data_IF_006773784715
#
_entry.id   IF_006773784715
#
_cell.length_a   1.000
_cell.length_b   1.000
_cell.length_c   1.000
_cell.angle_alpha   90.00
_cell.angle_beta   90.00
_cell.angle_gamma   90.00
#
_symmetry.space_group_name_H-M   'P 1'
#
loop_
_entity.id
_entity.type
_entity.pdbx_description
1 polymer ?
#
# COMPACT_ATOMS: atom_id res chain seq x y z
N UNK A 1 1.85 -12.05 -6.98
CA UNK A 1 0.98 -11.26 -6.72
C UNK A 1 0.48 -11.43 -5.05
N UNK A 2 0.66 -10.87 -3.90
CA UNK A 2 -0.13 -11.13 -2.57
C UNK A 2 -1.38 -9.69 -3.02
N UNK A 3 -2.50 -10.00 -2.53
CA UNK A 3 -3.74 -9.44 -2.94
C UNK A 3 -4.49 -9.40 -1.65
N UNK A 4 -4.17 -8.17 -1.20
CA UNK A 4 -4.76 -8.23 0.15
C UNK A 4 -6.35 -7.06 0.27
N UNK A 5 -7.18 -7.18 1.36
CA UNK A 5 -7.93 -6.65 1.74
C UNK A 5 -7.64 -4.99 2.73
N UNK A 6 -7.83 -4.04 2.72
CA UNK A 6 -7.34 -2.78 2.97
C UNK A 6 -9.20 -1.74 3.39
N UNK A 7 -8.47 -0.72 4.82
CA UNK A 7 -9.05 0.28 4.37
C UNK A 7 -8.10 1.20 4.32
N UNK A 8 -8.24 2.38 3.06
CA UNK A 8 -7.71 3.78 3.29
C UNK A 8 -8.18 4.92 4.09
N UNK A 9 -7.70 5.22 4.62
CA UNK A 9 -7.78 6.65 6.07
C UNK A 9 -6.80 7.73 4.89
N UNK A 10 -7.76 8.94 5.33
CA UNK A 10 -7.06 10.19 5.18
C UNK A 10 -6.56 10.71 6.43
N UNK A 11 -5.00 11.47 6.79
CA UNK A 11 -4.81 11.67 8.30
C UNK A 11 -5.66 12.97 8.27
N UNK A 12 -6.85 13.36 7.92
CA UNK A 12 -7.69 14.37 8.15
C UNK A 12 -9.31 14.42 8.45
N UNK A 13 -9.76 13.48 7.43
CA UNK A 13 -11.23 13.33 8.09
C UNK A 13 -11.11 11.80 8.06
N UNK A 14 -11.77 11.35 9.79
CA UNK A 14 -11.98 9.91 9.97
C UNK A 14 -12.57 8.86 9.63
N UNK A 15 -12.73 9.25 8.13
CA UNK A 15 -13.57 8.22 7.06
C UNK A 15 -12.41 7.76 6.12
N UNK A 16 -12.79 6.02 6.83
CA UNK A 16 -12.17 4.50 6.39
C UNK A 16 -12.84 4.71 5.30
N UNK A 17 -12.24 3.97 3.87
CA UNK A 17 -12.77 4.01 2.72
C UNK A 17 -11.94 2.52 2.56
N UNK A 18 -12.70 1.56 1.96
CA UNK A 18 -12.82 0.20 1.57
C UNK A 18 -11.81 0.20 0.47
N UNK A 19 -10.46 0.01 0.40
CA UNK A 19 -9.52 -0.04 -0.55
C UNK A 19 -9.42 -1.85 -0.81
N UNK A 20 -8.76 -1.88 -2.37
CA UNK A 20 -8.32 -3.31 -2.05
C UNK A 20 -6.29 -2.81 -2.70
N UNK A 21 -5.50 -3.70 -1.74
CA UNK A 21 -4.05 -3.20 -2.54
C UNK A 21 -3.14 -4.49 -2.45
N UNK A 22 -2.71 -4.25 -3.92
CA UNK A 22 -2.08 -5.49 -4.17
C UNK A 22 -0.20 -5.40 -4.60
N UNK A 23 0.41 -6.24 -3.78
CA UNK A 23 2.12 -6.30 -3.59
C UNK A 23 2.43 -7.19 -4.71
N UNK A 24 3.67 -6.16 -5.53
CA UNK A 24 4.43 -7.16 -6.78
C UNK A 24 5.74 -6.63 -5.85
N UNK A 25 5.96 -8.39 -6.03
CA UNK A 25 7.60 -8.64 -5.40
C UNK A 25 8.65 -7.95 -6.42
N UNK A 26 9.88 -7.36 -6.50
CA UNK A 26 10.73 -7.36 -7.47
C UNK A 26 11.02 -8.18 -8.12
N UNK A 27 11.46 -8.33 -9.53
CA UNK A 27 11.71 -9.18 -10.56
C UNK A 27 13.34 -8.77 -10.81
N UNK A 28 13.82 -9.69 -11.34
CA UNK A 28 15.71 -9.09 -12.21
C UNK A 28 15.35 -8.22 -13.17
N UNK A 29 13.70 -7.97 -13.60
CA UNK A 29 13.24 -7.39 -14.99
C UNK A 29 12.50 -6.28 -14.21
N UNK A 30 12.43 -5.72 -13.19
CA UNK A 30 11.18 -5.05 -12.56
C UNK A 30 11.17 -4.66 -10.99
N UNK A 31 11.05 -3.45 -11.12
CA UNK A 31 11.12 -2.81 -9.32
C UNK A 31 9.70 -3.37 -8.76
N UNK A 32 9.95 -3.86 -7.25
CA UNK A 32 8.51 -3.94 -6.30
C UNK A 32 7.39 -2.92 -6.56
N UNK A 33 6.45 -3.31 -6.67
CA UNK A 33 5.29 -1.93 -6.41
C UNK A 33 3.98 -2.15 -6.06
N UNK A 34 3.39 -1.39 -4.85
CA UNK A 34 2.25 -1.58 -4.66
C UNK A 34 1.24 -0.86 -5.43
N UNK A 35 0.14 -1.45 -5.66
CA UNK A 35 -0.73 -1.08 -6.48
C UNK A 35 -2.10 -0.77 -5.44
N UNK A 36 -3.16 0.64 -5.48
CA UNK A 36 -4.04 0.75 -4.31
C UNK A 36 -5.06 1.06 -5.49
N UNK A 37 -6.77 0.28 -5.22
CA UNK A 37 -7.44 0.08 -5.78
C UNK A 37 -8.78 0.63 -4.67
N UNK A 38 -9.11 2.16 -5.16
CA UNK A 38 -10.44 2.85 -3.93
C UNK A 38 -11.70 1.39 -4.45
N UNK A 39 -12.40 0.75 -3.75
CA UNK A 39 -13.54 0.19 -3.98
C UNK A 39 -14.54 1.16 -3.68
N UNK A 40 -14.97 1.70 -4.54
CA UNK A 40 -16.47 2.47 -4.68
C UNK A 40 -17.53 1.47 -4.64
N UNK A 41 -18.53 1.53 -3.29
CA UNK A 41 -19.99 1.15 -3.31
C UNK A 41 -20.31 2.02 -3.67
N UNK A 42 -21.07 1.27 -5.58
CA UNK A 42 -21.86 2.09 -6.44
C UNK A 42 -22.62 1.56 -6.06
N UNK A 43 -23.58 3.10 -5.54
CA UNK A 43 -25.45 2.94 -5.61
C UNK A 43 -25.80 4.47 -6.95
N UNK A 44 -25.01 5.33 -7.32
CA UNK A 44 -25.02 6.25 -7.98
C UNK A 44 -24.04 6.59 -9.30
N UNK A 45 -24.99 6.58 -10.11
CA UNK A 45 -24.38 6.83 -11.49
C UNK A 45 -23.40 7.71 -11.89
N UNK A 46 -22.21 7.78 -12.39
CA UNK A 46 -21.91 9.67 -12.45
C UNK A 46 -22.35 9.62 -13.99
N UNK A 47 -23.18 10.32 -14.31
CA UNK A 47 -23.16 11.22 -15.49
C UNK A 47 -22.00 12.29 -15.52
N UNK A 48 -21.10 11.92 -16.46
CA UNK A 48 -19.99 13.50 -17.39
C UNK A 48 -19.14 13.80 -16.52
N UNK A 49 -18.40 12.79 -16.25
CA UNK A 49 -16.77 13.47 -15.77
C UNK A 49 -15.39 12.72 -16.30
N UNK A 50 -14.51 12.74 -17.43
CA UNK A 50 -14.13 12.17 -17.74
C UNK A 50 -12.55 11.56 -16.64
N UNK A 51 -12.66 12.79 -15.92
CA UNK A 51 -11.44 13.03 -14.37
C UNK A 51 -11.75 11.97 -13.72
N UNK A 52 -12.72 11.29 -13.28
CA UNK A 52 -13.08 10.12 -12.03
C UNK A 52 -12.51 8.58 -12.44
N UNK A 53 -11.94 8.57 -12.95
CA UNK A 53 -11.75 7.27 -13.55
C UNK A 53 -11.34 6.39 -11.95
N UNK A 54 -11.64 5.44 -11.40
CA UNK A 54 -10.93 4.15 -10.65
C UNK A 54 -9.85 4.46 -10.65
N UNK A 55 -9.62 5.11 -9.01
CA UNK A 55 -8.09 5.79 -9.01
C UNK A 55 -7.07 4.60 -8.42
N UNK A 56 -6.71 3.63 -9.54
CA UNK A 56 -5.31 2.88 -9.24
C UNK A 56 -4.22 3.73 -9.08
N UNK A 57 -4.04 3.80 -7.26
CA UNK A 57 -2.57 4.40 -7.41
C UNK A 57 -1.83 3.16 -7.69
N UNK A 58 -0.03 3.20 -8.14
CA UNK A 58 0.77 2.63 -8.35
C UNK A 58 2.08 3.37 -7.18
N UNK A 59 2.41 2.71 -6.57
CA UNK A 59 3.53 2.87 -5.68
C UNK A 59 4.85 2.54 -6.22
N UNK A 60 5.81 2.82 -6.41
CA UNK A 60 7.02 2.04 -5.95
C UNK A 60 7.69 1.90 -4.94
N UNK A 61 7.65 0.79 -4.43
CA UNK A 61 8.78 0.45 -3.35
C UNK A 61 10.10 0.47 -2.84
N UNK A 62 10.57 1.13 -4.50
CA UNK A 62 11.88 1.71 -4.27
C UNK A 62 11.11 3.42 -3.80
N UNK A 63 10.27 4.24 -4.18
CA UNK A 63 10.31 5.16 -3.79
C UNK A 63 10.19 5.37 -1.90
N UNK A 64 9.89 4.12 -1.43
CA UNK A 64 9.33 3.87 -0.34
C UNK A 64 10.65 4.94 0.91
N UNK A 65 10.21 5.46 1.00
CA UNK A 65 11.33 6.29 2.40
C UNK A 65 11.22 5.65 3.80
N UNK A 66 9.81 5.43 4.28
CA UNK A 66 9.87 4.83 5.80
C UNK A 66 8.21 3.96 5.60
N UNK A 67 8.70 3.10 6.30
CA UNK A 67 6.74 2.66 6.65
C UNK A 67 7.22 2.60 8.33
N UNK A 68 5.63 2.13 8.43
CA UNK A 68 6.09 1.96 10.07
C UNK A 68 4.06 1.96 10.69
N UNK A 69 4.23 1.46 11.98
CA UNK A 69 2.73 1.36 12.61
C UNK A 69 2.01 2.81 13.00
N UNK A 70 1.20 3.15 12.72
CA UNK A 70 0.22 4.06 13.53
C UNK A 70 -0.53 3.66 14.55
N UNK A 71 -0.76 4.69 15.53
CA UNK A 71 -1.65 4.78 16.78
C UNK A 71 -2.91 4.22 16.35
N UNK A 72 -3.63 3.63 17.14
CA UNK A 72 -5.04 2.58 16.80
C UNK A 72 -6.29 3.82 17.17
N UNK A 73 -6.36 4.66 17.40
CA UNK A 73 -6.44 5.84 17.92
C UNK A 73 -7.76 6.47 16.35
N UNK A 74 -7.47 5.93 15.29
CA UNK A 74 -8.63 5.95 14.23
C UNK A 74 -8.83 4.84 13.75
N UNK A 75 -8.48 3.49 13.88
CA UNK A 75 -9.59 2.56 13.14
C UNK A 75 -10.70 1.82 13.80
N UNK A 76 -11.42 1.25 12.58
CA UNK A 76 -11.98 0.63 12.71
C UNK A 76 -12.02 -0.78 13.38
N UNK A 77 -12.98 -1.50 14.47
CA UNK A 77 -12.65 -2.83 15.43
C UNK A 77 -12.21 -3.62 14.60
N UNK A 78 -10.88 -4.28 15.01
CA UNK A 78 -9.71 -5.59 14.82
C UNK A 78 -8.61 -5.50 13.48
N UNK A 79 -8.86 -3.83 13.07
CA UNK A 79 -7.66 -3.28 12.18
C UNK A 79 -7.04 -2.45 12.59
N UNK A 80 -5.84 -2.35 12.34
CA UNK A 80 -4.57 -1.61 12.86
C UNK A 80 -3.77 -0.87 11.80
N UNK A 81 -4.09 0.22 11.78
CA UNK A 81 -3.30 1.76 10.60
C UNK A 81 -2.03 1.53 10.54
N UNK A 82 -1.12 1.17 9.31
CA UNK A 82 0.31 1.49 8.86
C UNK A 82 0.42 3.16 8.01
N UNK A 83 1.53 3.70 8.27
CA UNK A 83 1.98 5.01 7.10
C UNK A 83 2.67 4.24 6.26
N UNK A 84 2.67 4.59 5.16
CA UNK A 84 3.89 4.36 4.28
C UNK A 84 3.83 5.76 3.64
N UNK A 85 5.19 6.44 3.99
CA UNK A 85 6.04 7.42 3.65
C UNK A 85 7.23 7.28 2.07
N UNK A 86 6.33 7.81 0.86
CA UNK A 86 7.29 7.93 -0.15
C UNK A 86 7.85 9.09 -0.44
N UNK A 87 8.63 9.30 -1.55
CA UNK A 87 9.20 10.43 -1.90
C UNK A 87 8.42 11.38 -2.56
N UNK A 88 7.30 11.09 -2.83
CA UNK A 88 5.82 11.74 -3.38
C UNK A 88 5.28 12.09 -2.58
N UNK A 89 4.85 11.52 -1.66
CA UNK A 89 3.98 11.38 -0.49
C UNK A 89 3.71 10.31 0.44
N UNK A 90 3.28 10.78 1.60
CA UNK A 90 2.98 10.01 2.68
C UNK A 90 1.39 9.57 2.71
N UNK A 91 1.03 8.26 2.73
CA UNK A 91 -0.40 7.09 3.20
C UNK A 91 -0.53 6.91 4.30
N UNK A 92 -1.60 6.87 4.85
CA UNK A 92 -1.82 5.74 5.87
C UNK A 92 -3.04 5.05 5.25
N UNK A 93 -2.85 3.91 6.01
CA UNK A 93 -3.33 2.30 5.63
C UNK A 93 -3.98 1.95 6.60
N UNK A 94 -5.14 0.99 6.91
CA UNK A 94 -5.02 -0.34 7.57
C UNK A 94 -6.03 -1.27 7.58
N UNK A 95 -5.07 -2.29 8.24
CA UNK A 95 -5.46 -3.63 7.23
C UNK A 95 -5.28 -4.41 9.15
N UNK A 96 -6.23 -5.61 8.89
CA UNK A 96 -6.29 -6.65 9.98
C UNK A 96 -4.72 -6.97 10.14
N UNK A 97 -4.28 -7.45 9.26
CA UNK A 97 -2.53 -8.17 9.49
C UNK A 97 -1.78 -7.12 8.88
N UNK A 98 -2.18 -5.50 9.97
CA UNK A 98 -0.49 -4.60 9.67
C UNK A 98 0.88 -4.57 9.79
N UNK A 99 1.16 -5.96 10.60
CA UNK A 99 2.58 -6.00 10.68
C UNK A 99 3.30 -7.21 9.59
N UNK A 100 2.24 -7.73 8.99
CA UNK A 100 2.66 -8.44 7.76
C UNK A 100 3.10 -7.22 6.35
N UNK A 101 1.93 -6.48 6.64
CA UNK A 101 1.87 -5.34 5.73
C UNK A 101 2.91 -4.81 5.57
N UNK A 102 3.28 -4.61 6.95
CA UNK A 102 4.65 -3.15 7.13
C UNK A 102 6.03 -4.28 6.53
N UNK A 103 6.27 -5.63 7.62
CA UNK A 103 7.51 -6.71 6.76
C UNK A 103 7.57 -6.89 5.56
N UNK A 104 6.20 -6.86 4.76
CA UNK A 104 6.13 -7.25 3.35
C UNK A 104 6.79 -5.79 2.62
N UNK A 105 6.46 -5.00 2.79
CA UNK A 105 6.49 -3.33 2.21
C UNK A 105 8.06 -2.90 2.42
N UNK A 106 8.53 -3.62 3.92
CA UNK A 106 9.66 -2.98 3.77
C UNK A 106 10.94 -4.05 3.55
N UNK A 107 10.71 -5.24 3.50
CA UNK A 107 10.88 -6.00 2.38
C UNK A 107 11.49 -5.99 1.19
N UNK A 108 10.01 -4.98 0.78
CA UNK A 108 9.94 -4.75 -1.05
C UNK A 108 11.00 -3.72 -1.32
N UNK A 109 10.63 -2.84 -0.88
CA UNK A 109 11.67 -1.51 -0.61
C UNK A 109 12.55 -1.32 -0.25
N UNK A 110 13.12 -1.87 0.92
CA UNK A 110 14.45 -2.27 1.31
C UNK A 110 15.17 -3.29 0.65
N UNK A 111 14.69 -4.14 -0.01
CA UNK A 111 15.16 -5.21 -0.24
C UNK A 111 16.70 -4.75 -0.91
N UNK A 112 17.31 -4.62 0.27
CA UNK A 112 19.49 -4.79 -0.23
C UNK A 112 19.11 -5.78 -0.95
N UNK A 113 19.63 -6.00 -2.54
CA UNK A 113 19.89 -6.85 -3.09
C UNK A 113 20.91 -8.18 -2.35
N UNK A 114 20.63 -8.59 -2.28
CA UNK A 114 21.39 -10.59 -1.93
C UNK A 114 22.33 -10.61 -3.36
N UNK A 115 23.37 -9.52 -3.49
CA UNK A 115 24.37 -10.38 -3.90
C UNK A 115 24.16 -11.43 -4.47
N UNK A 116 23.96 -12.50 -4.85
CA UNK A 116 24.55 -13.62 -5.51
C UNK A 116 25.86 -14.00 -4.87
N UNK A 117 25.78 -14.42 -4.05
CA UNK A 117 26.89 -14.92 -2.98
C UNK A 117 27.41 -16.33 -4.15
N UNK A 118 28.41 -15.58 -5.44
CA UNK A 118 28.78 -16.39 -6.26
C UNK A 118 29.32 -17.26 -5.56
N UNK A 119 29.67 -18.75 -6.37
CA UNK A 119 30.34 -19.59 -5.59
C UNK A 119 31.76 -19.40 -5.06
N UNK A 120 32.49 -19.58 -3.82
CA UNK A 120 33.07 -19.55 -3.38
C UNK A 120 34.43 -20.47 -3.82
N UNK A 121 34.86 -20.52 -4.81
CA UNK A 121 36.24 -21.56 -5.76
C UNK A 121 36.59 -22.28 -4.40
#
# INVERSE_FOLDING_TARGET
>A
AMSWGGLSGYMGLQSWRKMRAQLFAASPSGVARMEKFDVRDDGTVPEKTPLQRCARRVIRLSDCVSVGPVGTESCPKATAAFYLTTTEKSYVLAAEQRDEWITQLCQLAFQVPRAPHGPLS
#
